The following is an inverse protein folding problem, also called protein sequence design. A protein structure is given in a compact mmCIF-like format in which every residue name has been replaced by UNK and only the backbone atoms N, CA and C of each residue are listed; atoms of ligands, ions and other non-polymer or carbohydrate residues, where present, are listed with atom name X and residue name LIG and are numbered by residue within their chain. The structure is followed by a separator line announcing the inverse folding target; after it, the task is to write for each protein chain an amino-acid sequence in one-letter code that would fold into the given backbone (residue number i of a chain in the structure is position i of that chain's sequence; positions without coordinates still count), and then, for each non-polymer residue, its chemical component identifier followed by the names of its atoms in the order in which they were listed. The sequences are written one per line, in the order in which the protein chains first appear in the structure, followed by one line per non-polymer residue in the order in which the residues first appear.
data_IF_752973099961
#
_entry.id   IF_752973099961
#
_cell.length_a   1.000
_cell.length_b   1.000
_cell.length_c   1.000
_cell.angle_alpha   90.00
_cell.angle_beta   90.00
_cell.angle_gamma   90.00
#
_symmetry.space_group_name_H-M   'P 1'
#
loop_
_entity.id
_entity.type
_entity.pdbx_description
1 polymer ?
#
# COMPACT_ATOMS: atom_id res chain seq x y z
N UNK A 1 -14.71 -29.27 27.33
CA UNK A 1 -15.46 -29.07 28.56
C UNK A 1 -14.26 -27.70 28.87
N UNK A 2 -15.40 -26.63 28.97
CA UNK A 2 -14.83 -25.59 30.49
C UNK A 2 -14.28 -25.98 31.97
N UNK A 3 -12.83 -25.62 32.35
CA UNK A 3 -12.94 -26.15 33.94
C UNK A 3 -12.53 -24.88 34.30
N UNK A 4 -13.34 -24.20 35.45
CA UNK A 4 -13.28 -22.91 36.11
C UNK A 4 -12.29 -23.81 37.80
N UNK A 5 -11.33 -22.72 38.17
CA UNK A 5 -10.78 -23.00 39.58
C UNK A 5 -11.83 -22.26 40.43
N UNK A 6 -12.14 -22.17 41.61
CA UNK A 6 -12.66 -21.74 42.37
C UNK A 6 -12.09 -21.91 43.91
N UNK A 7 -11.44 -20.43 44.29
CA UNK A 7 -11.08 -20.43 45.76
C UNK A 7 -12.33 -20.46 46.45
N UNK A 8 -11.59 -20.70 47.62
CA UNK A 8 -12.96 -20.42 49.36
C UNK A 8 -12.71 -19.19 49.43
N UNK A 9 -12.35 -18.07 48.56
CA UNK A 9 -12.36 -16.75 48.59
C UNK A 9 -13.61 -16.27 47.48
N UNK A 10 -14.20 -16.85 46.98
CA UNK A 10 -14.90 -16.56 45.39
C UNK A 10 -14.55 -16.19 44.73
N UNK A 11 -12.58 -16.36 44.21
CA UNK A 11 -12.35 -16.06 42.94
C UNK A 11 -12.38 -17.06 42.21
N UNK A 12 -12.83 -16.79 41.15
CA UNK A 12 -12.76 -17.89 39.52
C UNK A 12 -11.63 -17.47 39.03
N UNK A 13 -11.16 -18.37 38.45
CA UNK A 13 -10.17 -18.16 37.85
C UNK A 13 -10.11 -19.46 36.82
N UNK A 14 -9.99 -19.08 35.08
CA UNK A 14 -10.44 -19.86 33.90
C UNK A 14 -9.60 -20.05 32.78
N UNK A 15 -9.13 -21.05 32.16
CA UNK A 15 -8.50 -20.43 31.00
C UNK A 15 -8.54 -21.49 29.68
N UNK A 16 -9.12 -20.41 28.58
CA UNK A 16 -9.44 -20.86 27.43
C UNK A 16 -8.35 -20.99 26.37
N UNK A 17 -7.37 -21.66 25.43
CA UNK A 17 -6.59 -21.33 24.06
C UNK A 17 -8.03 -21.00 23.75
N UNK A 18 -8.25 -20.02 22.50
CA UNK A 18 -8.77 -19.46 21.73
C UNK A 18 -7.84 -18.86 20.67
N UNK A 19 -8.35 -19.22 19.13
CA UNK A 19 -7.84 -18.77 18.19
C UNK A 19 -8.88 -18.16 17.68
N UNK A 20 -8.71 -16.94 17.75
CA UNK A 20 -9.45 -15.50 16.69
C UNK A 20 -9.14 -14.96 15.58
N UNK A 21 -9.40 -14.89 14.83
CA UNK A 21 -9.32 -13.97 13.26
C UNK A 21 -9.91 -12.51 13.92
N UNK A 22 -8.79 -11.70 13.33
CA UNK A 22 -9.69 -9.91 13.41
C UNK A 22 -9.20 -9.31 12.56
N UNK A 23 -10.07 -8.32 12.17
CA UNK A 23 -9.85 -7.40 10.90
C UNK A 23 -9.42 -6.65 11.00
N UNK A 24 -7.72 -5.79 11.25
CA UNK A 24 -7.23 -4.86 11.02
C UNK A 24 -7.20 -4.22 9.32
N UNK A 25 -7.00 -2.71 9.40
CA UNK A 25 -6.70 -1.97 8.32
C UNK A 25 -5.03 -2.47 7.98
N UNK A 26 -5.02 -2.79 6.59
CA UNK A 26 -3.28 -2.96 6.41
C UNK A 26 -2.72 -1.46 5.53
N UNK A 27 -1.67 -0.94 5.81
CA UNK A 27 -1.10 0.03 4.85
C UNK A 27 -0.38 -0.86 4.42
N UNK A 28 -0.45 -0.65 2.99
CA UNK A 28 0.72 -1.12 1.69
C UNK A 28 1.23 0.30 1.05
N UNK A 29 1.44 1.16 1.97
CA UNK A 29 2.62 2.17 1.30
C UNK A 29 3.75 1.82 1.19
N UNK A 30 4.27 1.09 2.27
CA UNK A 30 5.73 0.55 2.14
C UNK A 30 6.07 -0.83 1.65
N UNK A 31 5.07 -1.39 0.88
CA UNK A 31 5.87 -2.31 0.45
C UNK A 31 6.75 -2.53 -0.24
N UNK A 32 7.40 -3.97 0.33
CA UNK A 32 7.11 -4.93 1.33
C UNK A 32 7.80 -4.87 2.72
N UNK A 33 8.25 -3.96 3.11
CA UNK A 33 9.25 -3.42 4.31
C UNK A 33 8.43 -2.73 4.99
N UNK A 34 7.14 -3.10 4.96
CA UNK A 34 5.75 -2.36 5.63
C UNK A 34 6.07 -2.89 7.17
N UNK A 35 4.56 -2.09 7.89
CA UNK A 35 4.85 -2.02 9.45
C UNK A 35 3.48 -2.02 9.76
N UNK A 36 3.04 -3.02 10.31
CA UNK A 36 1.22 -3.27 10.70
C UNK A 36 0.77 -2.61 12.17
N UNK A 37 0.28 -1.64 12.61
CA UNK A 37 -0.36 -1.53 13.74
C UNK A 37 -1.43 -2.20 13.96
N UNK A 38 -2.10 -3.44 14.10
CA UNK A 38 -3.16 -4.44 14.60
C UNK A 38 -4.00 -4.20 16.01
N UNK A 39 -4.56 -3.24 16.06
CA UNK A 39 -5.62 -3.10 17.44
C UNK A 39 -6.22 -4.65 17.62
N UNK A 40 -6.88 -4.87 19.06
CA UNK A 40 -7.58 -5.72 18.98
C UNK A 40 -8.72 -5.68 20.41
N UNK A 41 -9.75 -5.20 19.91
CA UNK A 41 -10.68 -4.67 20.92
C UNK A 41 -11.09 -5.78 21.62
N UNK A 42 -11.77 -6.06 22.90
CA UNK A 42 -11.86 -6.61 23.49
C UNK A 42 -13.25 -5.88 24.62
N UNK A 43 -14.20 -6.46 24.46
CA UNK A 43 -15.49 -6.19 24.97
C UNK A 43 -16.84 -7.21 25.21
N UNK A 44 -17.38 -7.18 26.63
CA UNK A 44 -18.43 -8.03 26.73
C UNK A 44 -19.65 -7.93 25.95
N UNK A 45 -20.31 -8.21 25.14
CA UNK A 45 -21.42 -7.93 23.98
C UNK A 45 -22.43 -8.21 24.67
N UNK A 46 -22.43 -8.56 26.50
CA UNK A 46 -23.81 -8.69 26.84
C UNK A 46 -24.23 -7.54 27.95
N UNK A 47 -22.80 -7.27 28.28
CA UNK A 47 -22.93 -5.79 29.40
C UNK A 47 -22.65 -4.50 29.02
N UNK A 48 -22.93 -3.41 29.33
CA UNK A 48 -22.33 -2.24 29.38
C UNK A 48 -21.10 -2.04 30.25
N UNK A 49 -20.32 -0.95 29.74
CA UNK A 49 -18.94 -0.89 29.72
C UNK A 49 -19.01 0.00 31.32
N UNK A 50 -19.95 0.65 31.95
CA UNK A 50 -19.99 0.89 33.42
C UNK A 50 -20.47 -0.04 34.30
N UNK A 51 -20.98 -1.29 34.03
CA UNK A 51 -21.31 -2.37 34.93
C UNK A 51 -20.10 -3.20 35.16
N UNK A 52 -19.09 -3.20 34.35
CA UNK A 52 -17.99 -4.08 34.08
C UNK A 52 -16.22 -3.33 33.62
N UNK A 53 -15.41 -3.83 34.20
CA UNK A 53 -14.35 -3.18 34.52
C UNK A 53 -12.84 -4.79 33.72
N UNK A 54 -12.88 -4.45 32.78
CA UNK A 54 -10.98 -5.63 32.49
C UNK A 54 -9.84 -5.10 32.44
N UNK A 55 -9.80 -5.76 33.29
CA UNK A 55 -7.80 -5.28 33.85
C UNK A 55 -6.72 -6.31 32.63
N UNK A 56 -6.29 -5.91 32.29
CA UNK A 56 -5.40 -6.67 31.05
C UNK A 56 -4.18 -6.50 31.79
N UNK A 57 -3.25 -7.62 32.12
CA UNK A 57 -2.00 -7.72 32.69
C UNK A 57 -1.10 -8.72 31.86
N UNK A 58 -0.33 -8.39 30.87
CA UNK A 58 0.85 -9.01 30.03
C UNK A 58 1.59 -9.36 31.68
N UNK A 59 1.85 -10.90 30.76
CA UNK A 59 2.96 -11.84 31.35
C UNK A 59 4.41 -11.41 31.92
N UNK A 60 4.90 -11.16 33.05
CA UNK A 60 6.04 -10.43 33.35
C UNK A 60 7.13 -11.04 31.98
N UNK A 61 7.18 -12.12 31.28
CA UNK A 61 7.98 -13.20 30.42
C UNK A 61 7.85 -12.16 28.97
N UNK A 62 6.91 -11.50 28.60
CA UNK A 62 6.42 -10.81 27.70
C UNK A 62 6.76 -9.65 27.81
N UNK A 63 6.86 -8.67 28.85
CA UNK A 63 7.54 -7.35 29.22
C UNK A 63 8.42 -7.20 29.35
N UNK A 64 9.86 -8.54 29.92
CA UNK A 64 11.16 -8.21 30.26
C UNK A 64 12.32 -8.93 28.79
N UNK A 65 11.26 -10.08 27.99
CA UNK A 65 12.52 -10.70 27.82
C UNK A 65 11.51 -10.41 26.08
N UNK A 66 12.20 -9.75 25.09
CA UNK A 66 11.96 -9.63 23.86
C UNK A 66 12.19 -10.99 23.22
N UNK A 67 12.71 -11.46 23.30
CA UNK A 67 12.47 -13.38 22.81
C UNK A 67 11.14 -13.79 22.75
N UNK A 68 10.38 -13.80 23.97
CA UNK A 68 9.43 -14.41 23.89
C UNK A 68 8.26 -13.30 22.91
N UNK A 69 8.33 -12.38 22.54
CA UNK A 69 7.58 -11.80 21.54
C UNK A 69 8.13 -12.31 20.38
N UNK A 70 9.58 -12.24 19.83
CA UNK A 70 9.76 -12.52 18.73
C UNK A 70 9.56 -14.18 18.35
N UNK A 71 9.08 -14.80 19.49
CA UNK A 71 9.03 -15.84 18.99
C UNK A 71 7.45 -16.69 18.98
N UNK A 72 6.63 -15.34 19.44
CA UNK A 72 5.25 -15.23 18.77
C UNK A 72 5.33 -14.73 16.77
N UNK A 73 5.93 -14.83 16.23
CA UNK A 73 6.16 -14.10 14.70
C UNK A 73 6.38 -15.43 14.01
N UNK A 74 6.02 -15.30 12.72
CA UNK A 74 5.78 -16.59 11.94
C UNK A 74 7.13 -16.10 10.98
N UNK A 75 7.57 -17.30 9.89
CA UNK A 75 8.49 -16.76 8.84
C UNK A 75 8.30 -15.61 8.02
N UNK A 76 7.26 -14.99 8.16
CA UNK A 76 7.10 -13.61 7.16
C UNK A 76 6.59 -12.77 8.10
N UNK A 77 6.31 -12.48 9.60
CA UNK A 77 5.72 -11.09 10.37
C UNK A 77 6.47 -11.47 11.11
N UNK A 78 7.46 -10.45 12.00
CA UNK A 78 8.24 -10.23 13.14
C UNK A 78 7.14 -9.34 14.08
N UNK A 79 7.12 -9.77 14.54
CA UNK A 79 6.46 -9.09 16.06
C UNK A 79 7.12 -7.88 16.97
N UNK A 80 7.47 -6.50 16.45
CA UNK A 80 8.25 -5.64 17.06
C UNK A 80 8.02 -4.70 18.10
N UNK A 81 6.23 -4.65 18.72
CA UNK A 81 5.70 -4.37 19.80
C UNK A 81 4.04 -4.91 20.25
N UNK A 82 3.97 -4.66 21.50
CA UNK A 82 2.93 -5.49 21.93
C UNK A 82 2.64 -4.08 23.18
N UNK A 83 1.92 -3.37 22.85
CA UNK A 83 0.88 -2.48 23.43
C UNK A 83 -0.57 -2.80 23.97
N UNK A 84 -0.38 -2.21 25.34
CA UNK A 84 -2.08 -2.76 25.84
C UNK A 84 -2.27 -1.44 26.40
N UNK A 85 -4.12 -0.78 26.09
CA UNK A 85 -4.85 0.13 26.84
C UNK A 85 -5.97 -0.54 27.12
N UNK A 86 -6.23 0.02 28.37
CA UNK A 86 -7.83 0.17 28.31
C UNK A 86 -8.86 1.52 28.24
N UNK A 87 -9.81 1.69 27.66
CA UNK A 87 -9.89 3.25 27.29
C UNK A 87 -11.86 2.00 27.13
N UNK A 88 -12.38 3.71 28.11
CA UNK A 88 -13.79 3.55 28.29
C UNK A 88 -14.25 4.28 27.07
N UNK A 89 -14.94 3.31 25.67
CA UNK A 89 -15.72 3.47 24.61
C UNK A 89 -17.38 3.56 25.49
N UNK A 90 -17.87 4.65 25.27
CA UNK A 90 -18.98 5.13 25.31
C UNK A 90 -19.76 4.70 24.21
N UNK A 91 -20.36 3.68 24.06
CA UNK A 91 -21.40 2.88 23.14
C UNK A 91 -22.30 3.68 23.16
N UNK A 92 -22.20 5.39 22.76
CA UNK A 92 -23.81 6.06 22.35
C UNK A 92 -24.49 5.34 21.34
N UNK A 93 -25.62 4.51 21.80
CA UNK A 93 -26.63 3.38 21.46
C UNK A 93 -27.04 3.70 19.89
N UNK A 94 -26.31 3.65 18.74
CA UNK A 94 -26.81 4.09 17.56
C UNK A 94 -27.70 3.38 16.82
N UNK A 95 -28.24 2.35 17.54
CA UNK A 95 -29.12 1.21 17.11
C UNK A 95 -30.34 1.43 16.10
N UNK A 96 -30.97 2.88 16.11
CA UNK A 96 -31.95 2.68 15.84
C UNK A 96 -31.86 4.11 13.85
N UNK A 97 -30.37 4.99 14.64
CA UNK A 97 -30.07 5.09 13.46
C UNK A 97 -29.18 4.59 13.06
N UNK A 98 -28.64 3.17 13.01
CA UNK A 98 -27.43 1.98 12.58
C UNK A 98 -28.60 1.67 11.59
N UNK A 99 -29.77 1.44 11.69
CA UNK A 99 -30.72 0.53 11.18
C UNK A 99 -30.51 1.32 9.42
N UNK A 100 -30.86 2.40 9.49
CA UNK A 100 -30.97 3.42 8.28
C UNK A 100 -29.96 3.93 7.93
N UNK A 101 -28.88 3.77 8.92
CA UNK A 101 -27.04 3.90 8.11
C UNK A 101 -26.77 2.75 7.43
N UNK A 102 -27.12 1.60 7.47
CA UNK A 102 -26.62 0.41 7.40
C UNK A 102 -27.55 0.00 5.90
N UNK A 103 -28.54 0.32 5.74
CA UNK A 103 -29.14 0.35 4.77
C UNK A 103 -28.71 1.25 3.09
N UNK A 104 -28.46 2.27 4.05
CA UNK A 104 -27.51 3.09 2.88
C UNK A 104 -26.51 2.44 2.71
N UNK A 105 -25.47 1.81 3.62
CA UNK A 105 -24.21 1.66 3.95
C UNK A 105 -23.98 0.42 2.88
N UNK A 106 -25.35 -0.36 2.80
CA UNK A 106 -25.25 -1.86 2.18
C UNK A 106 -25.16 -1.15 1.01
N UNK A 107 -26.06 -0.32 0.22
CA UNK A 107 -26.42 -0.23 -1.05
C UNK A 107 -25.55 0.71 -1.50
N UNK A 108 -24.27 1.41 -0.78
CA UNK A 108 -23.19 1.94 -1.42
C UNK A 108 -22.14 1.11 -1.38
N UNK A 109 -21.97 0.04 -0.56
CA UNK A 109 -21.23 -1.34 -0.09
C UNK A 109 -21.81 -2.10 -1.64
N UNK A 110 -22.52 -2.80 -1.95
CA UNK A 110 -22.81 -3.07 -2.82
C UNK A 110 -22.41 -2.67 -4.36
N UNK A 111 -22.53 -1.40 -4.67
CA UNK A 111 -22.16 -0.47 -5.28
C UNK A 111 -20.50 -0.16 -5.48
N UNK A 112 -19.89 0.11 -4.57
CA UNK A 112 -18.57 -0.08 -4.31
C UNK A 112 -17.73 -1.26 -4.27
N UNK A 113 -18.32 -2.69 -3.80
CA UNK A 113 -18.12 -3.72 -4.27
C UNK A 113 -17.92 -4.38 -5.85
N UNK A 114 -18.81 -3.75 -6.74
CA UNK A 114 -18.74 -4.08 -7.79
C UNK A 114 -17.73 -2.87 -8.56
N UNK A 115 -17.51 -1.94 -8.28
CA UNK A 115 -16.51 -0.99 -8.36
C UNK A 115 -15.09 -1.12 -7.87
N UNK A 116 -14.53 -1.90 -6.95
CA UNK A 116 -13.84 -2.58 -6.22
C UNK A 116 -13.26 -3.92 -6.50
N UNK A 117 -13.79 -4.76 -6.59
CA UNK A 117 -13.33 -6.42 -7.50
C UNK A 117 -12.55 -5.70 -8.68
N UNK A 118 -13.04 -4.60 -9.80
CA UNK A 118 -12.37 -4.76 -10.79
C UNK A 118 -10.96 -3.36 -10.14
N UNK A 119 -10.90 -2.92 -9.16
CA UNK A 119 -9.91 -2.25 -8.45
C UNK A 119 -9.63 -1.78 -6.80
N UNK A 120 -8.35 -2.60 -6.62
CA UNK A 120 -7.99 -2.28 -5.24
C UNK A 120 -7.98 -0.94 -4.71
N UNK A 121 -9.27 -0.76 -3.86
CA UNK A 121 -8.93 1.17 -3.11
C UNK A 121 -8.25 0.67 -2.03
N UNK A 122 -6.92 0.46 -2.47
CA UNK A 122 -5.60 1.48 -1.23
C UNK A 122 -5.77 2.75 -1.02
N UNK A 123 -5.85 2.87 -0.14
CA UNK A 123 -5.73 5.05 0.50
C UNK A 123 -4.83 5.22 -0.01
N UNK A 124 -3.93 4.84 -0.49
CA UNK A 124 -2.31 5.11 -1.21
C UNK A 124 -2.03 4.29 -1.75
N UNK A 125 -1.35 4.38 -3.31
CA UNK A 125 -1.06 3.66 -4.15
C UNK A 125 0.54 2.84 -3.22
N UNK A 126 1.03 1.46 -3.38
CA UNK A 126 2.22 1.35 -2.72
C UNK A 126 3.47 2.00 -3.63
N UNK A 127 4.45 2.06 -2.81
CA UNK A 127 5.67 2.82 -3.94
C UNK A 127 5.92 2.22 -5.00
N UNK A 128 6.21 0.66 -4.39
CA UNK A 128 6.19 0.07 -5.86
C UNK A 128 5.73 -0.18 -7.20
N UNK A 129 4.25 -0.03 -6.71
CA UNK A 129 3.12 0.06 -7.99
C UNK A 129 3.60 1.61 -8.90
N UNK A 130 3.73 2.64 -7.93
CA UNK A 130 4.10 3.81 -8.55
C UNK A 130 5.09 3.53 -10.06
N UNK A 131 6.34 3.03 -9.08
CA UNK A 131 7.95 2.95 -9.90
C UNK A 131 7.19 1.71 -10.75
N UNK A 132 6.82 1.00 -10.98
CA UNK A 132 5.94 0.19 -12.09
C UNK A 132 5.72 0.58 -13.03
N UNK A 133 4.77 2.02 -12.91
CA UNK A 133 3.23 2.47 -13.96
C UNK A 133 4.67 3.45 -14.65
N UNK A 134 5.56 4.20 -13.76
CA UNK A 134 6.25 5.27 -14.44
C UNK A 134 7.32 4.39 -15.28
N UNK A 135 7.89 3.40 -14.56
CA UNK A 135 8.96 2.30 -15.69
C UNK A 135 8.52 2.47 -17.06
N UNK A 136 7.29 1.52 -16.71
CA UNK A 136 6.17 1.28 -17.94
C UNK A 136 5.95 2.29 -18.90
N UNK A 137 5.39 3.68 -18.65
CA UNK A 137 5.48 4.86 -19.34
C UNK A 137 7.07 5.40 -19.91
N UNK A 138 7.75 5.19 -19.05
CA UNK A 138 9.07 5.56 -19.56
C UNK A 138 9.86 4.73 -21.04
N UNK A 139 9.55 3.61 -20.77
CA UNK A 139 9.75 1.83 -21.71
C UNK A 139 8.92 2.30 -22.86
N UNK A 140 7.84 2.70 -22.95
CA UNK A 140 6.48 2.96 -23.86
C UNK A 140 7.58 4.31 -24.93
N UNK A 141 7.85 5.13 -24.36
CA UNK A 141 8.22 6.25 -24.75
C UNK A 141 9.34 6.42 -25.48
N UNK A 142 10.14 5.85 -25.05
CA UNK A 142 11.74 4.80 -25.74
C UNK A 142 10.97 3.90 -26.50
N UNK A 143 10.10 3.76 -26.90
CA UNK A 143 10.00 3.04 -27.88
C UNK A 143 9.30 3.55 -29.47
N UNK A 144 8.42 4.31 -29.01
CA UNK A 144 7.57 5.46 -29.64
C UNK A 144 8.84 5.88 -30.19
N UNK A 145 9.57 6.75 -29.65
CA UNK A 145 10.74 7.35 -30.26
C UNK A 145 11.83 7.15 -30.86
N UNK A 146 12.25 6.08 -30.81
CA UNK A 146 13.04 4.82 -31.49
C UNK A 146 12.30 4.95 -32.74
N UNK A 147 11.37 4.24 -32.50
CA UNK A 147 9.99 4.32 -34.24
C UNK A 147 10.22 5.65 -35.15
N UNK A 148 10.14 6.79 -34.03
CA UNK A 148 9.14 8.28 -34.88
C UNK A 148 10.52 8.64 -35.32
N UNK A 149 12.13 8.51 -34.90
CA UNK A 149 12.88 9.11 -35.23
C UNK A 149 13.73 8.89 -36.67
N UNK A 150 13.74 7.66 -37.23
CA UNK A 150 14.32 6.86 -38.46
C UNK A 150 12.97 7.48 -39.35
N UNK A 151 11.82 7.33 -39.50
CA UNK A 151 10.53 7.84 -40.41
C UNK A 151 10.65 9.20 -40.66
N UNK A 152 11.00 10.06 -39.21
CA UNK A 152 11.14 11.79 -39.46
C UNK A 152 12.13 11.91 -40.35
N UNK A 153 13.29 11.37 -39.71
CA UNK A 153 14.87 11.43 -40.71
C UNK A 153 14.36 11.27 -42.11
N UNK A 154 13.72 10.44 -42.97
CA UNK A 154 13.15 9.76 -44.02
C UNK A 154 11.89 11.27 -44.66
N UNK A 155 11.54 11.69 -44.17
CA UNK A 155 10.26 12.04 -44.44
C UNK A 155 11.40 13.64 -44.60
N UNK A 156 12.20 14.06 -43.62
CA UNK A 156 12.62 15.42 -43.74
C UNK A 156 13.79 15.16 -45.36
N UNK A 157 14.17 13.89 -45.73
CA UNK A 157 14.97 14.06 -46.78
C UNK A 157 14.06 14.19 -47.75
N UNK A 158 12.67 13.84 -47.16
CA UNK A 158 12.00 14.22 -48.86
C UNK A 158 11.63 15.39 -49.38
N UNK A 159 10.91 16.06 -48.11
CA UNK A 159 10.25 18.07 -48.46
C UNK A 159 11.62 18.31 -49.49
N UNK A 160 12.99 18.50 -48.89
CA UNK A 160 13.88 18.87 -49.40
C UNK A 160 14.87 18.71 -50.55
N UNK A 161 13.84 17.46 -51.17
CA UNK A 161 14.11 17.08 -52.82
C UNK A 161 13.35 18.03 -53.56
N UNK A 162 12.50 18.76 -53.16
CA UNK A 162 11.40 19.52 -53.83
C UNK A 162 12.14 20.90 -54.52
N UNK A 163 12.83 21.60 -53.06
CA UNK A 163 13.84 22.88 -53.35
C UNK A 163 14.81 22.66 -53.40
N UNK A 164 15.11 22.78 -55.15
CA UNK A 164 16.02 22.70 -55.79
C UNK A 164 17.50 23.38 -55.41
N UNK A 165 18.64 22.48 -55.44
CA UNK A 165 20.25 23.11 -55.09
C UNK A 165 20.54 22.54 -53.35
N UNK A 166 20.53 21.17 -53.31
CA UNK A 166 21.41 20.89 -51.90
C UNK A 166 22.67 21.14 -52.12
N UNK A 167 23.11 22.60 -51.12
CA UNK A 167 24.94 22.56 -51.12
C UNK A 167 25.23 21.38 -49.63
N UNK A 168 26.21 20.69 -50.37
CA UNK A 168 26.89 19.68 -49.01
C UNK A 168 26.92 20.05 -48.08
N UNK A 169 27.29 21.00 -47.57
CA UNK A 169 27.48 21.23 -46.37
C UNK A 169 25.81 21.74 -45.88
N UNK A 170 24.85 21.77 -46.36
CA UNK A 170 23.48 21.61 -45.56
C UNK A 170 23.11 20.42 -45.49
N UNK A 171 23.54 19.32 -45.95
CA UNK A 171 22.99 17.65 -45.94
C UNK A 171 24.10 17.83 -44.48
N UNK A 172 25.58 17.81 -44.29
CA UNK A 172 26.08 17.91 -43.18
C UNK A 172 25.80 18.19 -41.50
N UNK A 173 25.29 19.39 -41.61
CA UNK A 173 24.36 20.29 -40.50
C UNK A 173 23.04 19.45 -39.81
N UNK A 174 22.37 19.14 -41.53
CA UNK A 174 20.59 18.15 -40.76
C UNK A 174 21.47 16.84 -39.86
N UNK A 175 22.45 16.32 -40.58
CA UNK A 175 23.04 15.04 -39.73
C UNK A 175 23.59 15.15 -38.42
N UNK A 176 24.09 16.46 -38.59
CA UNK A 176 24.37 17.15 -37.03
C UNK A 176 23.18 17.37 -36.07
N UNK A 177 22.22 17.85 -36.76
CA UNK A 177 21.38 18.21 -35.49
C UNK A 177 20.35 16.75 -34.87
N UNK A 178 20.35 15.54 -36.19
CA UNK A 178 19.51 14.38 -36.11
C UNK A 178 20.30 13.80 -34.41
N UNK A 179 21.79 13.59 -34.89
CA UNK A 179 22.47 13.04 -33.41
C UNK A 179 22.73 13.84 -32.52
N UNK A 180 22.56 15.23 -32.44
CA UNK A 180 22.09 16.18 -31.19
C UNK A 180 20.70 15.55 -30.66
N UNK A 181 19.37 15.68 -31.66
CA UNK A 181 18.48 15.39 -30.76
C UNK A 181 18.56 14.45 -30.63
N UNK A 182 19.06 12.88 -30.97
CA UNK A 182 18.99 11.58 -30.53
C UNK A 182 19.93 11.36 -29.18
N UNK A 183 21.18 12.26 -29.26
CA UNK A 183 21.71 12.22 -27.83
C UNK A 183 20.92 12.63 -26.43
N UNK A 184 20.99 13.73 -26.90
CA UNK A 184 19.42 14.37 -26.38
C UNK A 184 17.97 14.08 -25.75
N UNK A 185 17.46 13.19 -26.44
CA UNK A 185 16.53 12.38 -25.86
C UNK A 185 16.67 11.20 -25.40
N UNK A 186 18.17 10.68 -25.42
CA UNK A 186 18.43 9.56 -24.45
C UNK A 186 18.85 10.05 -23.65
N UNK A 187 19.79 10.94 -23.03
CA UNK A 187 19.88 11.96 -22.04
C UNK A 187 18.56 12.25 -21.08
N UNK A 188 17.54 12.20 -21.20
CA UNK A 188 16.65 12.77 -21.04
C UNK A 188 15.57 11.36 -19.94
N UNK A 189 15.77 10.32 -21.15
CA UNK A 189 15.04 8.92 -20.90
C UNK A 189 16.12 8.71 -19.74
N UNK A 190 17.07 8.68 -20.03
CA UNK A 190 18.14 8.45 -18.67
C UNK A 190 18.03 9.13 -17.34
N UNK A 191 17.98 10.54 -17.16
CA UNK A 191 17.25 11.36 -16.47
C UNK A 191 16.16 10.75 -15.93
N UNK A 192 15.14 10.17 -16.43
CA UNK A 192 13.92 10.41 -16.05
C UNK A 192 13.89 8.35 -14.79
N UNK A 193 15.04 7.89 -15.87
CA UNK A 193 15.17 6.59 -15.34
C UNK A 193 16.04 6.35 -14.04
N UNK A 194 16.44 7.64 -13.68
CA UNK A 194 17.38 7.85 -12.34
C UNK A 194 16.46 8.45 -11.55
N UNK A 195 15.69 9.57 -11.74
CA UNK A 195 14.85 9.90 -11.11
C UNK A 195 13.40 9.03 -10.51
N UNK A 196 13.22 7.79 -11.58
CA UNK A 196 12.35 6.64 -10.84
C UNK A 196 13.22 5.89 -9.68
N UNK A 197 14.56 5.82 -9.86
CA UNK A 197 15.18 5.01 -9.27
C UNK A 197 14.95 5.48 -7.74
N UNK A 198 15.66 6.53 -7.82
CA UNK A 198 15.53 7.66 -6.51
C UNK A 198 14.48 7.61 -5.36
N UNK A 199 13.37 7.76 -6.67
CA UNK A 199 11.90 7.86 -5.93
C UNK A 199 11.37 6.20 -5.72
N UNK A 200 11.97 5.32 -5.77
CA UNK A 200 12.15 3.86 -5.28
C UNK A 200 12.69 3.81 -3.96
N UNK A 201 13.80 4.50 -3.73
CA UNK A 201 15.04 4.09 -2.63
C UNK A 201 14.39 5.16 -1.23
N UNK A 202 13.75 6.21 -1.92
CA UNK A 202 13.03 7.03 -0.88
C UNK A 202 11.46 7.16 0.09
#
# INVERSE_FOLDING_TARGET
MLKALINATGHVSFFVPTRTATVCAIDVEEFPFDKQDCLINMMTQSFAANEYEINIDLSPSLGENISAIQAMGNEEWQITNLWVQTVFHDVEEPFEMLGMALSNIMSLTFILGILATALPKTKGLPKIAIYVMVNLLVMVLALVATIILPYFKIYLMSSNKVTGKVNGKKKIEENKFYRVVEYGLVAVLELANLINFIVLIA
#
